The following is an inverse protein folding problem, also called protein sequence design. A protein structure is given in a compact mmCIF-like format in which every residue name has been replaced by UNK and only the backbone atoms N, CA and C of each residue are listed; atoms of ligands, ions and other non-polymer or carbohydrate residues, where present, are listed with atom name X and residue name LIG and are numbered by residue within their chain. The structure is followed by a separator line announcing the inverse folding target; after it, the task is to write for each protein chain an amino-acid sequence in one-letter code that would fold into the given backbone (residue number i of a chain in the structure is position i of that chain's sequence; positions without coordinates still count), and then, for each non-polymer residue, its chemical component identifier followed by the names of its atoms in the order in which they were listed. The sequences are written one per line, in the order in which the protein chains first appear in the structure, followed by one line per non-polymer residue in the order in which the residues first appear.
data_IF_363154477703
#
_entry.id   IF_363154477703
#
_cell.length_a   1.000
_cell.length_b   1.000
_cell.length_c   1.000
_cell.angle_alpha   90.00
_cell.angle_beta   90.00
_cell.angle_gamma   90.00
#
_symmetry.space_group_name_H-M   'P 1'
#
loop_
_entity.id
_entity.type
_entity.pdbx_description
1 polymer ?
#
# COMPACT_ATOMS: atom_id res chain seq x y z
N UNK A 1 -20.50 -0.27 8.69
CA UNK A 1 -20.01 1.30 7.96
C UNK A 1 -18.22 1.47 8.55
N UNK A 2 -17.23 1.83 7.61
CA UNK A 2 -15.86 1.53 8.02
C UNK A 2 -15.60 3.17 8.00
N UNK A 3 -16.27 4.20 8.58
CA UNK A 3 -16.16 5.56 8.50
C UNK A 3 -15.42 6.11 9.58
N UNK A 4 -14.23 5.59 10.02
CA UNK A 4 -13.74 5.88 11.38
C UNK A 4 -12.31 6.41 10.49
N UNK A 5 -11.73 7.63 11.33
CA UNK A 5 -10.67 7.98 10.70
C UNK A 5 -9.47 7.20 11.63
N UNK A 6 -8.86 6.49 10.70
CA UNK A 6 -7.29 5.60 11.28
C UNK A 6 -6.16 6.05 11.52
N UNK A 7 -5.27 6.57 12.20
CA UNK A 7 -4.02 7.01 12.46
C UNK A 7 -3.07 5.95 11.82
N UNK A 8 -3.17 6.20 10.66
CA UNK A 8 -2.17 4.76 9.92
C UNK A 8 -0.75 5.18 10.05
N UNK A 9 -0.39 4.19 11.09
CA UNK A 9 1.02 3.81 11.75
C UNK A 9 2.23 3.62 10.36
N UNK A 10 1.59 2.36 9.84
CA UNK A 10 2.35 2.33 8.58
C UNK A 10 1.33 1.27 7.55
N UNK A 11 2.33 1.38 6.32
CA UNK A 11 1.75 0.40 5.13
C UNK A 11 2.70 -0.35 4.84
N UNK A 12 2.59 -1.77 3.81
CA UNK A 12 3.50 -1.94 3.03
C UNK A 12 2.76 -2.94 2.33
N UNK A 13 3.26 -2.56 1.44
CA UNK A 13 2.60 -3.52 0.05
C UNK A 13 3.92 -4.48 -0.69
N UNK A 14 3.26 -5.83 -0.59
CA UNK A 14 4.63 -6.82 -0.83
C UNK A 14 3.78 -7.52 -2.12
N UNK A 15 4.83 -8.03 -3.17
CA UNK A 15 4.98 -8.59 -4.34
C UNK A 15 4.29 -9.99 -3.83
N UNK A 16 3.36 -10.56 -3.92
CA UNK A 16 2.65 -12.24 -3.62
C UNK A 16 2.35 -13.13 -4.72
N UNK A 17 2.24 -12.71 -6.02
CA UNK A 17 1.95 -13.84 -7.54
C UNK A 17 2.32 -12.99 -8.75
N UNK A 18 2.22 -13.47 -9.87
CA UNK A 18 2.38 -12.98 -10.77
C UNK A 18 3.02 -11.26 -11.08
N UNK A 19 4.01 -11.69 -10.70
CA UNK A 19 5.19 -10.45 -10.45
C UNK A 19 6.45 -11.44 -11.27
N UNK A 20 7.37 -9.99 -11.53
CA UNK A 20 8.82 -11.06 -12.12
C UNK A 20 9.65 -11.36 -10.69
N UNK A 21 10.10 -12.52 -10.55
CA UNK A 21 11.06 -13.30 -9.76
C UNK A 21 11.48 -12.75 -8.66
N UNK A 22 12.28 -11.62 -9.45
CA UNK A 22 13.13 -10.26 -8.38
C UNK A 22 11.88 -9.67 -7.46
N UNK A 23 10.83 -8.78 -7.89
CA UNK A 23 9.89 -8.50 -7.02
C UNK A 23 9.04 -9.36 -6.51
N UNK A 24 9.45 -10.20 -5.78
CA UNK A 24 8.32 -11.98 -5.29
C UNK A 24 8.76 -11.19 -4.08
N UNK A 25 7.92 -11.50 -2.73
CA UNK A 25 8.16 -11.37 -1.71
C UNK A 25 9.02 -10.13 -1.24
N UNK A 26 9.19 -9.12 -2.55
CA UNK A 26 9.63 -7.71 -1.66
C UNK A 26 8.59 -6.68 -1.82
N UNK A 27 8.80 -5.48 -0.39
CA UNK A 27 7.87 -4.61 -0.60
C UNK A 27 8.22 -3.79 -1.92
N UNK A 28 6.89 -2.96 -2.51
CA UNK A 28 6.98 -2.46 -3.70
C UNK A 28 6.36 -0.95 -3.14
N UNK A 29 6.27 -0.96 -2.03
CA UNK A 29 5.84 0.38 -1.38
C UNK A 29 5.61 0.03 0.09
N UNK A 30 6.35 1.17 1.06
CA UNK A 30 6.63 1.12 2.06
C UNK A 30 6.79 2.49 2.87
N UNK A 31 5.75 2.84 4.03
CA UNK A 31 5.41 3.64 4.37
C UNK A 31 5.72 3.55 6.06
N UNK A 32 5.95 3.91 6.93
CA UNK A 32 6.07 4.48 8.46
C UNK A 32 5.96 5.59 9.15
N UNK A 33 5.14 6.04 10.10
CA UNK A 33 4.30 7.11 10.88
C UNK A 33 6.24 7.29 11.60
N UNK A 34 6.40 8.58 11.45
CA UNK A 34 7.94 9.32 12.43
C UNK A 34 7.43 9.06 14.08
N UNK A 35 6.02 9.84 13.99
CA UNK A 35 5.58 10.38 15.82
C UNK A 35 4.26 10.45 15.50
N UNK A 36 3.43 11.15 14.61
CA UNK A 36 1.84 11.15 15.44
C UNK A 36 1.29 10.98 13.90
N UNK A 37 0.88 9.77 13.40
CA UNK A 37 -0.01 9.72 12.09
C UNK A 37 -1.10 10.59 12.13
N UNK A 38 -1.55 11.37 11.21
CA UNK A 38 -2.76 12.12 10.78
C UNK A 38 -3.66 10.74 10.96
N UNK A 39 -5.23 10.86 11.03
CA UNK A 39 -6.14 10.11 10.65
C UNK A 39 -6.27 10.21 8.89
N UNK A 40 -6.17 9.12 8.55
CA UNK A 40 -6.65 9.18 7.08
C UNK A 40 -7.55 8.50 6.84
N UNK A 41 -8.75 8.78 6.04
CA UNK A 41 -10.06 8.04 5.46
C UNK A 41 -9.42 7.76 3.72
N UNK A 42 -9.39 6.30 3.53
CA UNK A 42 -8.85 5.72 2.88
C UNK A 42 -7.47 6.17 2.11
N UNK A 43 -6.96 5.48 1.04
CA UNK A 43 -5.72 5.89 0.40
C UNK A 43 -5.80 4.51 -1.17
N UNK A 44 -5.04 5.92 -1.93
CA UNK A 44 -4.44 4.99 -2.72
C UNK A 44 -2.52 4.66 -2.78
N UNK A 45 -2.66 3.85 -3.73
CA UNK A 45 -0.99 3.28 -3.33
C UNK A 45 0.02 4.31 -3.94
N UNK A 46 0.87 4.56 -3.08
CA UNK A 46 1.55 5.86 -3.25
C UNK A 46 1.48 7.13 -2.84
N UNK A 47 0.12 7.51 -2.18
CA UNK A 47 -0.09 8.64 -1.59
C UNK A 47 0.86 8.76 -0.42
N UNK A 48 1.06 10.34 -0.71
CA UNK A 48 2.06 10.73 0.57
C UNK A 48 1.07 10.75 2.05
N UNK A 49 1.20 9.89 2.79
CA UNK A 49 1.07 10.90 4.52
C UNK A 49 1.44 11.53 5.23
N UNK A 50 0.87 12.85 5.88
CA UNK A 50 1.60 13.56 6.42
C UNK A 50 1.56 12.85 7.90
N UNK A 51 2.61 13.18 8.31
CA UNK A 51 3.49 12.22 9.13
C UNK A 51 3.89 11.42 9.38
N UNK A 52 4.55 10.87 7.75
CA UNK A 52 5.11 9.32 7.69
C UNK A 52 6.31 10.00 7.21
N UNK A 53 7.08 9.07 7.20
CA UNK A 53 8.15 8.39 6.42
C UNK A 53 8.20 7.43 5.39
N UNK A 54 8.41 7.84 4.27
CA UNK A 54 9.02 6.75 2.91
C UNK A 54 10.10 6.15 3.02
N UNK A 55 9.66 4.51 3.58
CA UNK A 55 11.44 3.49 3.46
C UNK A 55 11.30 2.30 2.35
N UNK A 56 10.10 2.60 1.64
CA UNK A 56 9.98 2.27 0.10
C UNK A 56 9.63 3.24 -0.67
N UNK A 57 10.40 4.06 -1.57
CA UNK A 57 9.01 4.55 -2.41
C UNK A 57 8.17 3.76 -3.30
N UNK A 58 6.96 4.22 -3.91
CA UNK A 58 6.32 3.42 -4.41
C UNK A 58 6.93 3.10 -5.61
N UNK A 59 7.13 1.79 -6.73
CA UNK A 59 7.18 1.48 -7.51
C UNK A 59 6.22 1.05 -7.91
N UNK A 60 6.59 0.84 -9.81
CA UNK A 60 5.06 0.93 -11.15
C UNK A 60 4.99 -0.86 -10.64
N UNK A 61 3.79 -0.90 -10.54
CA UNK A 61 2.54 -2.37 -10.31
C UNK A 61 2.52 -3.12 -11.18
N UNK A 62 2.95 -4.22 -11.82
CA UNK A 62 2.93 -5.29 -13.06
C UNK A 62 1.19 -5.61 -13.06
N UNK A 63 1.08 -5.25 -14.39
CA UNK A 63 0.01 -5.79 -14.82
C UNK A 63 -0.56 -7.29 -14.99
N UNK A 64 -1.61 -7.19 -13.93
CA UNK A 64 -2.21 -8.85 -13.19
C UNK A 64 -1.71 -9.69 -12.39
N UNK A 65 -0.07 -8.46 -11.48
CA UNK A 65 0.32 -8.49 -10.34
C UNK A 65 -0.54 -9.01 -9.52
N UNK A 66 -0.51 -9.46 -8.49
CA UNK A 66 -0.90 -10.06 -7.08
C UNK A 66 -0.27 -9.22 -6.19
N UNK A 67 -0.59 -8.46 -5.02
CA UNK A 67 0.09 -7.74 -4.30
C UNK A 67 -1.10 -7.92 -2.97
N UNK A 68 -0.35 -7.95 -2.13
CA UNK A 68 -0.84 -7.88 -0.19
C UNK A 68 -0.70 -6.49 0.38
N UNK A 69 -1.60 -5.45 0.84
CA UNK A 69 -1.21 -4.27 1.61
C UNK A 69 -1.54 -4.85 3.15
N UNK A 70 -0.88 -4.72 3.66
CA UNK A 70 -0.32 -4.56 5.58
C UNK A 70 -0.50 -3.21 5.75
N UNK A 71 -1.37 -2.65 6.56
CA UNK A 71 -1.78 -2.08 7.29
C UNK A 71 -1.89 -1.92 8.63
N UNK A 72 -1.15 -0.83 9.33
CA UNK A 72 -1.10 -1.09 10.98
C UNK A 72 -1.79 0.69 11.64
N UNK A 73 -3.04 0.74 12.34
CA UNK A 73 -3.48 1.67 12.76
C UNK A 73 -3.54 1.66 14.48
N UNK A 74 -2.51 2.41 15.04
CA UNK A 74 -2.56 2.01 16.33
C UNK A 74 -2.21 0.45 16.88
N UNK A 75 -2.93 -0.01 17.41
CA UNK A 75 -3.61 -1.54 17.96
C UNK A 75 -4.11 -2.59 17.01
N UNK A 76 -4.43 -1.66 16.05
CA UNK A 76 -4.87 -2.78 14.97
C UNK A 76 -4.35 -3.07 13.56
N UNK A 77 -4.03 -4.04 13.29
CA UNK A 77 -3.39 -4.55 12.17
C UNK A 77 -4.36 -5.52 11.34
N UNK A 78 -4.44 -4.94 10.06
CA UNK A 78 -5.17 -5.32 8.76
C UNK A 78 -4.02 -5.71 7.61
N UNK A 79 -4.94 -6.91 6.92
CA UNK A 79 -4.30 -7.44 5.68
C UNK A 79 -5.00 -7.67 4.57
N UNK A 80 -4.90 -7.12 3.97
CA UNK A 80 -5.69 -7.36 2.34
C UNK A 80 -5.00 -7.78 0.87
N UNK A 81 -5.28 -8.55 0.19
CA UNK A 81 -4.64 -8.93 -0.61
C UNK A 81 -5.69 -8.22 -2.02
N UNK A 82 -4.46 -7.63 -3.14
CA UNK A 82 -5.50 -7.28 -4.36
C UNK A 82 -4.95 -7.57 -5.48
N UNK A 83 -5.83 -7.94 -6.13
CA UNK A 83 -5.16 -7.94 -8.08
C UNK A 83 -4.93 -6.29 -9.08
N UNK A 84 -4.02 -6.39 -9.30
CA UNK A 84 -3.63 -5.11 -10.18
C UNK A 84 -4.42 -5.58 -11.89
N UNK A 85 -5.77 -5.09 -11.95
CA UNK A 85 -6.29 -5.22 -13.40
C UNK A 85 -4.92 -4.90 -14.24
N UNK A 86 -4.81 -5.21 -15.36
CA UNK A 86 -4.21 -4.46 -16.18
C UNK A 86 -4.99 -3.32 -16.70
N UNK A 87 -4.66 -2.49 -16.42
CA UNK A 87 -5.27 -1.46 -16.90
C UNK A 87 -5.28 -1.11 -18.57
N UNK A 88 -6.14 -1.38 -19.27
CA UNK A 88 -6.13 -0.61 -20.24
C UNK A 88 -6.16 0.60 -20.22
N UNK A 89 -4.77 1.22 -20.12
CA UNK A 89 -4.66 2.58 -20.37
C UNK A 89 -5.87 3.20 -21.72
N UNK A 90 -6.72 4.07 -21.12
CA UNK A 90 -7.82 4.75 -21.75
C UNK A 90 -7.28 4.84 -23.10
N UNK A 91 -7.60 4.21 -24.17
CA UNK A 91 -7.76 4.93 -25.57
C UNK A 91 -8.71 6.25 -25.55
N UNK A 92 -7.85 7.34 -25.34
CA UNK A 92 -8.71 8.65 -25.95
C UNK A 92 -8.46 9.04 -27.51
#
# INVERSE_FOLDING_TARGET
MLDRDYPIRGIRVIAVSNVPPAMLGKPVWQVVAADKPEAVRGFEYGDAFPGTKTLVPPRKLEAEGVYRVEFESGRYKGEREFHVQASEAAAE
#
